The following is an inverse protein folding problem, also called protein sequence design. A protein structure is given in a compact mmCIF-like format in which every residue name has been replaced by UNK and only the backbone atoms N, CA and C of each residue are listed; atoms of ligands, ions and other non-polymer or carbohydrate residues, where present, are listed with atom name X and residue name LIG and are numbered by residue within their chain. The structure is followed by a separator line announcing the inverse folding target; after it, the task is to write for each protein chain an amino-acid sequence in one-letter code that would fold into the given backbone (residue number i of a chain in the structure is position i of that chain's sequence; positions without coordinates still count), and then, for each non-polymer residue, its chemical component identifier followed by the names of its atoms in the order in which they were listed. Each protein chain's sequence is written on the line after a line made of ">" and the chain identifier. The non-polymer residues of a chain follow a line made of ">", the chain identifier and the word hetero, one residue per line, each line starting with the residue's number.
data_IF_031641808287
#
_entry.id   IF_031641808287
#
_cell.length_a   1.000
_cell.length_b   1.000
_cell.length_c   1.000
_cell.angle_alpha   90.00
_cell.angle_beta   90.00
_cell.angle_gamma   90.00
#
_symmetry.space_group_name_H-M   'P 1'
#
loop_
_entity.id
_entity.type
_entity.pdbx_description
1 polymer ?
#
# COMPACT_ATOMS: atom_id res chain seq x y z
N UNK A 1 16.08 20.15 2.61
CA UNK A 1 16.45 21.09 1.74
C UNK A 1 16.40 22.73 3.18
N UNK A 2 15.19 22.95 3.86
CA UNK A 2 14.89 23.76 4.49
C UNK A 2 16.53 23.73 5.65
N UNK A 3 17.42 22.93 6.12
CA UNK A 3 18.08 23.29 6.86
C UNK A 3 19.79 23.65 6.06
N UNK A 4 19.52 22.93 5.16
CA UNK A 4 20.75 24.04 4.36
C UNK A 4 20.78 25.43 3.90
N UNK A 5 19.63 26.14 4.13
CA UNK A 5 19.68 27.62 3.48
C UNK A 5 20.19 28.13 4.53
N UNK A 6 19.83 27.79 5.37
CA UNK A 6 19.71 28.05 7.45
C UNK A 6 21.48 28.46 7.65
N UNK A 7 22.07 27.30 7.12
CA UNK A 7 23.50 27.43 7.71
C UNK A 7 24.22 28.28 6.75
N UNK A 8 24.06 27.99 5.24
CA UNK A 8 24.32 28.89 4.12
C UNK A 8 24.10 30.75 4.45
N UNK A 9 23.08 30.82 5.04
CA UNK A 9 22.51 32.96 5.29
C UNK A 9 24.19 32.99 6.30
N UNK A 10 24.45 32.13 7.28
CA UNK A 10 25.33 32.28 8.46
C UNK A 10 26.52 32.73 7.58
N UNK A 11 26.81 31.89 6.37
CA UNK A 11 28.52 31.68 6.34
C UNK A 11 28.34 33.32 5.00
N UNK A 12 27.34 33.44 3.86
CA UNK A 12 27.04 33.80 3.04
C UNK A 12 26.06 34.80 3.28
N UNK A 13 26.20 36.37 3.82
CA UNK A 13 25.12 36.83 4.39
C UNK A 13 23.97 37.81 3.10
N UNK A 14 25.01 37.64 2.10
CA UNK A 14 24.79 38.46 0.72
C UNK A 14 23.96 37.68 0.03
N UNK A 15 24.02 36.43 0.03
CA UNK A 15 23.59 34.72 -0.97
C UNK A 15 22.13 35.29 -0.92
N UNK A 16 21.43 35.00 -2.01
CA UNK A 16 20.09 35.50 -2.74
C UNK A 16 19.39 33.85 -1.71
N UNK A 17 18.53 33.52 -1.91
CA UNK A 17 17.51 32.40 -2.15
C UNK A 17 17.61 31.69 -3.68
N UNK A 18 17.94 32.19 -4.87
CA UNK A 18 17.92 31.62 -6.21
C UNK A 18 19.77 31.53 -6.39
N UNK A 19 20.43 31.99 -5.95
CA UNK A 19 21.24 31.79 -5.66
C UNK A 19 22.18 30.69 -4.85
N UNK A 20 21.74 30.55 -4.00
CA UNK A 20 21.37 29.28 -2.83
C UNK A 20 20.78 27.78 -3.84
N UNK A 21 19.77 28.59 -4.68
CA UNK A 21 18.65 27.13 -5.02
C UNK A 21 19.49 26.46 -6.09
N UNK A 22 20.51 27.61 -6.75
CA UNK A 22 21.24 26.70 -8.09
C UNK A 22 22.16 26.54 -7.91
N UNK A 23 23.16 26.61 -7.14
CA UNK A 23 23.97 26.11 -6.03
C UNK A 23 24.18 24.48 -6.14
N UNK A 24 23.04 24.60 -4.93
CA UNK A 24 22.37 23.25 -3.93
C UNK A 24 21.98 22.33 -5.42
N UNK A 25 21.27 23.07 -6.21
CA UNK A 25 20.73 21.90 -7.13
C UNK A 25 21.44 21.76 -8.62
N UNK A 26 22.68 22.60 -8.21
CA UNK A 26 24.08 22.19 -9.34
C UNK A 26 24.43 20.85 -8.94
N UNK A 27 25.23 20.87 -7.35
CA UNK A 27 25.55 19.82 -6.68
C UNK A 27 24.85 19.11 -6.49
N UNK A 28 23.33 18.68 -6.53
CA UNK A 28 22.60 17.63 -6.12
C UNK A 28 22.48 17.39 -7.81
N UNK A 29 22.28 17.67 -8.42
CA UNK A 29 22.72 17.40 -10.25
C UNK A 29 23.75 16.50 -10.55
N UNK A 30 25.11 16.58 -9.88
CA UNK A 30 26.10 16.76 -9.64
C UNK A 30 26.44 15.18 -9.14
N UNK A 31 25.67 14.96 -8.33
CA UNK A 31 25.71 13.71 -7.59
C UNK A 31 24.50 12.84 -7.79
N UNK A 32 23.38 12.75 -8.18
CA UNK A 32 22.39 12.11 -8.48
C UNK A 32 21.85 12.06 -10.19
N UNK A 33 22.84 12.89 -11.08
CA UNK A 33 22.76 12.48 -12.22
C UNK A 33 23.92 12.11 -12.79
N UNK A 34 25.10 11.09 -12.61
CA UNK A 34 26.40 10.49 -12.74
C UNK A 34 25.93 10.02 -14.11
N UNK A 35 24.79 9.87 -14.73
CA UNK A 35 24.99 9.01 -15.79
C UNK A 35 24.76 9.83 -17.22
N UNK A 36 23.98 10.88 -16.62
CA UNK A 36 23.79 12.58 -17.67
C UNK A 36 25.43 12.87 -17.96
N UNK A 37 26.80 12.92 -16.97
CA UNK A 37 27.93 13.16 -17.00
C UNK A 37 28.64 12.39 -17.92
N UNK A 38 28.63 11.33 -17.46
CA UNK A 38 29.16 9.67 -18.48
C UNK A 38 28.22 9.56 -20.01
N UNK A 39 27.40 10.02 -19.86
CA UNK A 39 27.01 10.31 -21.28
C UNK A 39 27.34 11.42 -22.47
N UNK A 40 27.53 12.71 -21.64
CA UNK A 40 28.40 14.13 -21.86
C UNK A 40 29.72 13.89 -22.67
N UNK A 41 30.24 12.66 -21.60
CA UNK A 41 32.13 12.63 -22.02
C UNK A 41 31.08 11.30 -22.89
N UNK A 42 31.07 10.92 -23.23
CA UNK A 42 31.67 9.45 -24.46
C UNK A 42 30.25 9.55 -25.81
N UNK A 43 29.64 10.75 -25.84
CA UNK A 43 28.23 10.86 -26.17
C UNK A 43 28.30 9.77 -27.65
N UNK A 44 29.79 9.51 -28.55
CA UNK A 44 29.49 8.18 -29.37
C UNK A 44 29.05 7.17 -29.09
N UNK A 45 29.71 6.76 -28.17
CA UNK A 45 29.30 5.40 -27.45
C UNK A 45 27.82 4.98 -27.43
N UNK A 46 27.57 6.07 -26.70
CA UNK A 46 26.28 6.20 -26.27
C UNK A 46 24.76 6.63 -27.55
N UNK A 47 25.39 6.97 -28.60
CA UNK A 47 24.57 6.86 -30.29
C UNK A 47 25.01 5.93 -30.53
N UNK A 48 25.66 5.28 -30.74
CA UNK A 48 25.98 3.88 -31.47
C UNK A 48 25.16 2.92 -30.71
N UNK A 49 25.23 2.63 -29.33
CA UNK A 49 24.55 1.79 -28.20
C UNK A 49 23.04 2.50 -28.91
N UNK A 50 22.40 3.44 -28.72
CA UNK A 50 21.02 3.88 -28.79
C UNK A 50 20.69 3.46 -30.71
N UNK A 51 21.82 3.60 -31.14
CA UNK A 51 21.33 2.93 -32.82
C UNK A 51 20.94 1.41 -32.81
N UNK A 52 21.64 0.88 -32.19
CA UNK A 52 22.11 -0.97 -32.11
C UNK A 52 20.80 -1.23 -31.29
N UNK A 53 20.83 -0.49 -30.74
CA UNK A 53 19.65 -1.03 -29.18
C UNK A 53 18.20 -0.26 -29.29
N UNK A 54 17.87 0.03 -30.75
CA UNK A 54 16.55 0.79 -30.52
C UNK A 54 15.47 0.14 -30.10
N UNK A 55 15.70 -0.01 -28.82
CA UNK A 55 14.07 -0.25 -28.06
C UNK A 55 13.21 0.56 -28.17
N UNK A 56 11.79 0.01 -28.98
CA UNK A 56 10.93 0.97 -28.71
C UNK A 56 10.58 1.28 -27.36
N UNK A 57 10.06 2.44 -27.06
CA UNK A 57 9.48 2.58 -25.84
C UNK A 57 8.47 1.90 -25.64
N UNK A 58 8.53 0.92 -24.81
CA UNK A 58 7.30 0.76 -23.92
C UNK A 58 6.39 1.78 -23.12
N UNK A 59 4.99 1.91 -24.03
CA UNK A 59 4.35 2.90 -23.60
C UNK A 59 4.54 3.39 -21.98
N UNK A 60 5.52 4.09 -21.31
CA UNK A 60 5.24 4.52 -20.18
C UNK A 60 4.04 5.11 -20.50
N UNK A 61 2.28 4.86 -19.84
CA UNK A 61 1.35 5.66 -19.42
C UNK A 61 1.86 6.70 -18.87
N UNK A 62 1.26 7.79 -20.00
CA UNK A 62 2.01 9.15 -19.74
C UNK A 62 1.18 10.03 -18.69
N UNK A 63 1.95 9.88 -17.55
CA UNK A 63 0.47 10.39 -16.43
C UNK A 63 0.21 12.12 -17.63
N UNK A 64 -1.11 11.40 -17.46
CA UNK A 64 -2.25 12.46 -17.68
C UNK A 64 -1.88 13.27 -16.87
N UNK A 65 -1.40 14.79 -17.01
CA UNK A 65 -1.60 16.40 -16.56
C UNK A 65 -3.58 16.11 -16.38
N UNK A 66 -4.52 15.65 -15.64
CA UNK A 66 -5.42 15.67 -15.47
C UNK A 66 -5.63 17.25 -15.15
N UNK A 67 -5.67 18.20 -16.13
CA UNK A 67 -6.01 19.47 -15.86
C UNK A 67 -7.66 19.78 -15.45
N UNK A 68 -7.55 19.63 -13.66
CA UNK A 68 -9.24 20.21 -13.25
C UNK A 68 -8.82 21.37 -13.85
N UNK A 69 -10.05 21.60 -14.40
CA UNK A 69 -10.44 22.87 -14.21
C UNK A 69 -11.14 23.92 -13.20
N UNK A 70 -11.17 24.79 -12.48
CA UNK A 70 -11.18 25.55 -11.39
C UNK A 70 -13.02 25.30 -11.34
N UNK A 71 -13.66 25.42 -12.15
CA UNK A 71 -15.24 25.10 -11.97
C UNK A 71 -15.87 23.47 -11.78
N UNK A 72 -14.88 22.24 -11.75
CA UNK A 72 -14.99 20.99 -11.30
C UNK A 72 -14.13 20.50 -10.06
N UNK A 73 -13.63 21.47 -9.68
CA UNK A 73 -12.88 21.92 -7.98
C UNK A 73 -14.05 22.58 -7.34
N UNK A 74 -14.83 23.19 -8.06
CA UNK A 74 -15.52 24.01 -7.28
C UNK A 74 -16.96 23.00 -7.21
N UNK A 75 -17.52 21.80 -8.58
CA UNK A 75 -18.62 21.50 -7.98
C UNK A 75 -17.93 20.05 -7.48
N UNK A 76 -16.94 19.77 -7.24
CA UNK A 76 -16.54 18.84 -5.95
C UNK A 76 -16.88 19.21 -4.53
N UNK A 77 -15.88 20.18 -4.58
CA UNK A 77 -16.59 21.34 -3.35
C UNK A 77 -18.11 21.35 -2.92
N UNK A 78 -18.29 21.19 -3.43
CA UNK A 78 -20.28 21.89 -3.68
C UNK A 78 -20.92 20.28 -3.19
N UNK A 79 -20.73 19.26 -4.11
CA UNK A 79 -21.03 17.98 -3.83
C UNK A 79 -20.76 17.46 -2.24
N UNK A 80 -19.35 17.88 -2.01
CA UNK A 80 -19.00 17.25 -0.25
C UNK A 80 -19.51 17.84 0.63
N UNK A 81 -19.77 19.17 0.42
CA UNK A 81 -20.37 20.62 1.04
C UNK A 81 -22.00 19.69 1.78
N UNK A 82 -22.44 19.33 0.25
CA UNK A 82 -24.04 19.14 0.11
C UNK A 82 -24.15 17.43 1.23
N UNK A 83 -23.14 16.53 0.52
CA UNK A 83 -23.41 15.41 1.16
C UNK A 83 -22.95 15.36 2.99
N UNK A 84 -22.55 16.45 2.83
CA UNK A 84 -21.95 16.33 4.53
C UNK A 84 -23.29 16.90 5.35
N UNK A 85 -23.86 17.67 4.40
CA UNK A 85 -25.11 18.49 5.26
C UNK A 85 -26.36 17.60 5.25
N UNK A 86 -26.73 16.45 3.81
CA UNK A 86 -27.34 15.61 4.18
C UNK A 86 -27.15 14.67 5.32
N UNK A 87 -25.94 14.26 5.66
CA UNK A 87 -25.82 13.50 6.87
C UNK A 87 -25.94 13.91 8.39
N UNK A 88 -26.33 15.10 7.95
CA UNK A 88 -27.21 16.11 9.49
C UNK A 88 -28.50 16.35 9.74
N UNK A 89 -29.29 15.76 9.56
CA UNK A 89 -30.75 14.96 10.02
C UNK A 89 -30.48 14.16 11.26
N UNK A 90 -30.52 14.46 12.16
CA UNK A 90 -30.88 13.75 13.42
C UNK A 90 -32.57 13.18 13.01
N UNK A 91 -32.82 12.16 12.97
CA UNK A 91 -33.80 11.86 13.47
C UNK A 91 -34.37 12.57 15.07
N UNK A 92 -35.47 13.49 15.04
CA UNK A 92 -35.48 13.57 16.04
C UNK A 92 -36.83 12.33 17.20
N UNK A 93 -36.02 11.99 18.50
CA UNK A 93 -36.39 11.29 19.22
C UNK A 93 -36.07 12.12 21.04
N UNK A 94 -37.18 12.98 21.36
CA UNK A 94 -37.32 13.59 22.58
C UNK A 94 -35.60 13.65 24.01
N UNK A 95 -35.61 14.54 24.24
CA UNK A 95 -35.60 14.14 25.99
C UNK A 95 -34.38 14.86 26.83
N UNK A 96 -34.48 16.00 28.01
CA UNK A 96 -33.65 15.96 28.66
C UNK A 96 -32.50 17.35 28.69
N UNK A 97 -32.75 18.35 28.86
CA UNK A 97 -31.92 19.48 28.30
C UNK A 97 -30.63 19.40 30.06
N UNK A 98 -29.22 19.53 29.22
CA UNK A 98 -27.89 20.26 30.02
C UNK A 98 -27.16 20.56 29.30
N UNK A 99 -27.06 22.02 28.82
CA UNK A 99 -25.77 22.74 28.54
C UNK A 99 -24.38 22.17 29.43
N UNK A 100 -23.90 20.63 28.80
CA UNK A 100 -22.45 21.36 29.13
C UNK A 100 -21.73 20.24 27.81
N UNK A 101 -20.76 21.46 27.35
CA UNK A 101 -19.98 21.15 26.29
C UNK A 101 -19.28 19.78 26.57
N UNK A 102 -19.65 18.95 25.79
CA UNK A 102 -19.24 17.92 25.39
C UNK A 102 -18.34 18.54 24.13
N UNK A 103 -16.94 18.19 24.08
CA UNK A 103 -15.97 17.80 23.50
C UNK A 103 -16.57 16.95 22.11
N UNK A 104 -16.57 17.53 21.19
CA UNK A 104 -16.56 16.58 19.69
C UNK A 104 -15.78 15.05 20.18
N UNK A 105 -16.74 14.07 19.24
CA UNK A 105 -16.00 12.88 19.88
C UNK A 105 -14.84 12.87 18.33
N UNK A 106 -13.75 12.93 19.09
CA UNK A 106 -12.32 12.64 17.66
C UNK A 106 -13.31 11.52 16.61
N UNK A 107 -12.75 11.93 15.45
CA UNK A 107 -13.29 11.32 14.67
C UNK A 107 -12.06 9.91 15.05
N UNK A 108 -12.41 8.53 15.22
CA UNK A 108 -11.15 7.79 15.99
C UNK A 108 -10.88 6.98 14.59
N UNK A 109 -9.65 7.21 14.27
CA UNK A 109 -9.37 7.01 13.09
C UNK A 109 -9.31 5.31 12.99
N UNK A 110 -9.55 4.21 12.33
CA UNK A 110 -9.90 3.20 12.14
C UNK A 110 -8.81 2.49 12.19
N UNK A 111 -8.58 1.67 13.23
CA UNK A 111 -7.27 0.16 12.96
C UNK A 111 -7.79 -0.49 11.67
N UNK A 112 -6.75 -0.88 11.03
CA UNK A 112 -6.16 -2.00 10.08
C UNK A 112 -7.60 -3.15 10.14
N UNK A 113 -7.57 -3.52 11.44
CA UNK A 113 -8.40 -4.45 12.09
C UNK A 113 -9.88 -4.27 12.15
N UNK A 114 -10.32 -3.23 12.37
CA UNK A 114 -11.49 -2.40 12.22
C UNK A 114 -12.31 -2.52 10.50
N UNK A 115 -11.29 -1.79 10.30
CA UNK A 115 -11.29 -1.28 8.35
C UNK A 115 -11.42 -3.37 7.82
N UNK A 116 -11.00 -4.15 7.93
CA UNK A 116 -11.05 -5.65 7.36
C UNK A 116 -12.11 -6.31 8.08
N UNK A 117 -12.43 -5.85 9.56
CA UNK A 117 -13.69 -6.28 10.15
C UNK A 117 -15.10 -5.57 9.03
N UNK A 118 -15.36 -4.34 8.47
CA UNK A 118 -16.30 -3.83 8.28
C UNK A 118 -16.63 -4.42 6.86
N UNK A 119 -15.33 -4.88 5.69
CA UNK A 119 -15.22 -5.32 4.07
C UNK A 119 -15.72 -6.89 4.95
N UNK A 120 -15.14 -7.76 5.69
CA UNK A 120 -15.88 -8.56 5.32
C UNK A 120 -17.21 -8.88 5.82
N UNK A 121 -17.77 -8.03 6.42
CA UNK A 121 -19.24 -7.84 7.48
C UNK A 121 -20.18 -8.15 5.90
N UNK A 122 -19.89 -7.37 5.19
CA UNK A 122 -20.34 -7.14 3.85
C UNK A 122 -20.93 -7.98 2.83
N UNK A 123 -21.85 -8.48 1.93
CA UNK A 123 -22.41 -9.50 1.18
C UNK A 123 -21.41 -9.77 0.27
N UNK A 124 -20.67 -10.95 -0.03
CA UNK A 124 -19.26 -11.22 -0.57
C UNK A 124 -18.31 -10.33 0.14
N UNK A 125 -18.15 -9.92 1.27
CA UNK A 125 -17.27 -9.48 2.13
C UNK A 125 -16.05 -10.13 2.22
N UNK A 126 -15.97 -11.20 2.28
CA UNK A 126 -14.84 -12.59 3.19
C UNK A 126 -14.08 -12.87 1.75
N UNK A 127 -15.01 -13.17 0.56
CA UNK A 127 -14.26 -13.51 -0.90
C UNK A 127 -13.63 -12.04 -1.48
N UNK A 128 -14.48 -10.53 -1.45
CA UNK A 128 -13.25 -9.74 -1.68
C UNK A 128 -11.96 -9.33 -0.98
N UNK A 129 -12.31 -9.70 0.26
CA UNK A 129 -10.64 -9.00 0.95
C UNK A 129 -9.74 -10.68 0.64
N UNK A 130 -10.46 -11.94 0.45
CA UNK A 130 -9.27 -12.59 -0.15
C UNK A 130 -8.81 -12.39 -1.77
N UNK A 131 -9.67 -11.60 -2.58
CA UNK A 131 -9.18 -11.76 -3.86
C UNK A 131 -8.22 -10.43 -3.76
N UNK A 132 -8.07 -9.51 -3.17
CA UNK A 132 -7.76 -8.28 -2.86
C UNK A 132 -6.29 -8.37 -2.37
N UNK A 133 -5.96 -9.18 -1.24
CA UNK A 133 -4.69 -9.99 -0.55
C UNK A 133 -4.01 -10.49 -1.79
N UNK A 134 -4.54 -11.78 -2.70
CA UNK A 134 -4.05 -12.21 -3.01
C UNK A 134 -3.38 -11.57 -4.69
N UNK A 135 -4.30 -10.53 -4.88
CA UNK A 135 -3.68 -9.42 -5.81
C UNK A 135 -2.40 -8.40 -5.63
N UNK A 136 -2.35 -8.26 -4.25
CA UNK A 136 -1.35 -7.76 -3.95
C UNK A 136 -0.22 -8.47 -3.87
N UNK A 137 -0.20 -9.87 -3.45
CA UNK A 137 0.39 -10.83 -3.57
C UNK A 137 1.32 -11.23 -5.15
N UNK A 138 0.49 -11.25 -5.58
CA UNK A 138 0.77 -11.52 -7.36
C UNK A 138 1.17 -10.58 -8.12
N UNK A 139 0.93 -8.80 -7.61
CA UNK A 139 1.63 -8.04 -7.95
C UNK A 139 3.37 -8.00 -7.44
N UNK A 140 3.20 -8.41 -6.20
CA UNK A 140 4.85 -8.36 -5.34
C UNK A 140 5.64 -9.56 -6.11
N UNK A 141 5.03 -10.80 -6.37
CA UNK A 141 5.74 -11.83 -7.07
C UNK A 141 6.39 -11.28 -8.34
N UNK A 142 5.35 -10.70 -9.03
CA UNK A 142 5.51 -10.51 -10.32
C UNK A 142 6.72 -9.11 -10.49
N UNK A 143 7.03 -8.33 -9.48
CA UNK A 143 8.28 -7.17 -9.47
C UNK A 143 9.40 -8.00 -8.59
N UNK A 144 9.60 -9.40 -8.88
CA UNK A 144 11.01 -9.59 -8.33
C UNK A 144 12.40 -10.02 -9.19
N UNK A 145 12.58 -8.94 -9.32
CA UNK A 145 14.30 -9.27 -10.07
C UNK A 145 15.61 -8.82 -9.01
N UNK A 146 14.95 -8.52 -7.98
CA UNK A 146 16.08 -8.04 -7.38
C UNK A 146 15.84 -8.00 -5.38
N UNK A 147 16.63 -8.92 -5.08
CA UNK A 147 15.98 -9.04 -3.02
C UNK A 147 15.89 -7.58 -2.22
N UNK A 148 15.31 -6.82 -2.40
CA UNK A 148 14.64 -5.35 -2.00
C UNK A 148 13.32 -5.64 -2.19
N UNK A 149 12.57 -6.47 -2.29
CA UNK A 149 11.06 -7.08 -1.94
C UNK A 149 10.92 -7.76 -1.03
N UNK A 150 12.23 -8.01 0.01
CA UNK A 150 11.66 -8.89 0.88
C UNK A 150 10.72 -8.30 1.96
N UNK A 151 11.34 -6.92 2.40
CA UNK A 151 11.11 -6.28 3.10
C UNK A 151 9.16 -6.12 3.07
N UNK A 152 8.72 -6.31 1.67
CA UNK A 152 7.43 -6.20 1.46
C UNK A 152 6.36 -7.37 1.67
N UNK A 153 6.91 -8.40 1.22
CA UNK A 153 6.41 -9.64 2.22
C UNK A 153 6.36 -9.60 3.30
N UNK A 154 7.41 -9.15 4.07
CA UNK A 154 7.24 -9.14 5.84
C UNK A 154 5.48 -7.90 5.69
N UNK A 155 5.72 -6.99 5.45
CA UNK A 155 4.30 -6.54 5.27
C UNK A 155 2.93 -7.24 4.88
N UNK A 156 2.96 -8.00 3.51
CA UNK A 156 2.48 -8.72 3.28
C UNK A 156 1.60 -9.63 4.35
N UNK A 157 2.76 -10.44 4.89
CA UNK A 157 2.71 -11.68 5.98
C UNK A 157 2.20 -10.71 7.52
N UNK A 158 2.28 -9.53 7.30
CA UNK A 158 1.09 -8.57 8.80
C UNK A 158 0.18 -8.82 8.32
N UNK A 159 0.04 -8.28 6.92
CA UNK A 159 -1.41 -8.03 6.81
C UNK A 159 -2.29 -9.31 6.71
N UNK A 160 -1.87 -10.59 6.07
CA UNK A 160 -2.36 -11.43 5.95
C UNK A 160 -2.80 -12.49 7.65
N UNK A 161 -1.84 -12.19 8.54
CA UNK A 161 -2.24 -12.32 10.14
C UNK A 161 -3.17 -11.62 10.37
N UNK A 162 -3.51 -10.25 9.97
CA UNK A 162 -4.17 -9.02 10.31
C UNK A 162 -5.86 -9.83 9.60
N UNK A 163 -6.09 -10.69 8.36
CA UNK A 163 -7.16 -10.72 7.80
C UNK A 163 -7.25 -12.20 8.54
N UNK A 164 -6.68 -13.30 8.57
CA UNK A 164 -6.68 -14.65 9.23
C UNK A 164 -7.49 -14.28 11.18
N UNK A 165 -6.76 -13.13 11.34
CA UNK A 165 -6.94 -13.02 13.27
C UNK A 165 -8.77 -12.50 12.74
N UNK A 166 -9.17 -11.81 12.09
CA UNK A 166 -10.51 -11.68 11.57
C UNK A 166 -11.28 -12.39 11.17
N UNK A 167 -10.89 -13.21 9.90
CA UNK A 167 -11.11 -14.54 9.82
C UNK A 167 -11.57 -15.70 10.82
N UNK A 168 -10.98 -15.92 11.47
CA UNK A 168 -11.12 -16.28 12.95
C UNK A 168 -12.28 -16.17 13.94
N UNK A 169 -12.26 -14.45 14.28
CA UNK A 169 -13.56 -14.30 15.06
C UNK A 169 -14.99 -13.96 13.94
N UNK A 170 -14.45 -13.97 13.06
CA UNK A 170 -16.01 -13.95 12.47
C UNK A 170 -16.25 -15.63 11.48
N UNK A 171 -15.68 -16.49 12.04
CA UNK A 171 -16.18 -18.05 11.61
C UNK A 171 -16.30 -17.91 10.40
N UNK A 172 -14.95 -17.65 9.70
CA UNK A 172 -14.99 -17.37 8.40
C UNK A 172 -13.99 -18.42 7.73
N UNK A 173 -13.73 -19.33 8.54
CA UNK A 173 -12.26 -20.48 8.08
C UNK A 173 -12.12 -20.65 6.14
N UNK A 174 -13.30 -20.94 6.07
CA UNK A 174 -13.28 -22.00 4.43
C UNK A 174 -12.82 -20.73 3.01
N UNK A 175 -13.00 -19.69 3.95
CA UNK A 175 -12.48 -18.72 2.94
C UNK A 175 -11.19 -18.26 2.65
N UNK A 176 -10.67 -18.30 4.30
CA UNK A 176 -8.87 -18.50 4.65
C UNK A 176 -8.32 -19.82 4.38
N UNK A 177 -8.66 -20.69 4.35
CA UNK A 177 -7.78 -22.24 4.10
C UNK A 177 -8.11 -21.91 3.25
N UNK A 178 -9.40 -21.88 2.06
CA UNK A 178 -9.05 -21.82 0.39
C UNK A 178 -8.23 -20.65 -0.18
N UNK A 179 -8.09 -19.50 0.56
CA UNK A 179 -6.90 -18.56 0.30
C UNK A 179 -5.69 -19.08 0.53
N UNK A 180 -4.91 -19.39 1.83
CA UNK A 180 -4.23 -20.23 1.80
C UNK A 180 -4.13 -21.70 0.93
N UNK A 181 -4.32 -22.30 0.56
CA UNK A 181 -4.11 -23.34 -0.72
C UNK A 181 -3.72 -22.71 -1.95
N UNK A 182 -4.51 -21.96 -2.38
CA UNK A 182 -4.09 -21.15 -3.61
C UNK A 182 -2.67 -20.59 -3.31
N UNK A 183 -2.55 -20.00 -2.53
CA UNK A 183 -0.78 -19.55 -2.22
C UNK A 183 -0.10 -20.45 -1.87
N UNK A 184 -0.46 -21.82 -1.59
CA UNK A 184 0.53 -23.11 -1.97
C UNK A 184 0.33 -23.85 -3.21
N UNK A 185 -0.59 -23.91 -3.92
CA UNK A 185 -0.53 -24.29 -4.86
C UNK A 185 -0.41 -23.39 -6.29
N UNK A 186 -0.43 -22.62 -6.49
CA UNK A 186 -0.48 -21.76 -7.76
C UNK A 186 1.16 -21.59 -7.66
N UNK A 187 1.75 -21.53 -8.80
CA UNK A 187 3.22 -21.47 -9.23
C UNK A 187 3.55 -19.54 -9.17
N UNK A 188 2.14 -18.76 -9.60
CA UNK A 188 2.59 -17.70 -9.17
C UNK A 188 2.75 -16.83 -8.12
N UNK A 189 2.66 -17.51 -6.92
CA UNK A 189 2.76 -17.32 -5.48
C UNK A 189 3.62 -17.98 -5.12
N UNK A 190 4.58 -18.92 -5.86
CA UNK A 190 6.00 -19.50 -5.26
C UNK A 190 6.69 -18.72 -4.29
N UNK A 191 7.12 -17.85 -4.48
CA UNK A 191 8.26 -16.76 -3.83
C UNK A 191 7.49 -16.28 -2.60
N UNK A 192 6.14 -16.19 -2.65
CA UNK A 192 5.83 -15.54 -1.04
C UNK A 192 5.15 -16.79 -0.52
N UNK A 193 5.00 -17.81 -0.98
CA UNK A 193 5.02 -19.33 0.04
C UNK A 193 6.06 -19.60 0.07
N UNK A 194 7.41 -19.24 0.03
CA UNK A 194 8.46 -20.22 0.71
C UNK A 194 8.41 -19.20 1.79
N UNK A 195 8.43 -17.66 1.52
CA UNK A 195 8.43 -16.58 2.98
C UNK A 195 7.73 -17.32 4.04
N UNK A 196 6.01 -17.73 4.05
CA UNK A 196 5.23 -18.14 4.88
C UNK A 196 5.76 -19.61 5.18
N UNK A 197 6.66 -20.29 4.62
CA UNK A 197 7.38 -22.09 5.08
C UNK A 197 8.32 -21.81 6.07
N UNK A 198 8.57 -20.56 5.42
CA UNK A 198 9.97 -20.72 6.21
C UNK A 198 9.96 -19.56 7.59
N UNK A 199 9.11 -18.97 7.50
CA UNK A 199 8.68 -17.89 9.12
C UNK A 199 7.34 -18.88 9.83
N UNK A 200 6.88 -19.75 9.12
CA UNK A 200 5.41 -20.46 9.77
C UNK A 200 4.56 -19.31 10.77
N UNK A 201 4.19 -18.35 10.09
CA UNK A 201 4.15 -17.58 11.03
C UNK A 201 2.21 -17.29 10.41
N UNK A 202 1.97 -18.14 9.95
CA UNK A 202 0.58 -17.84 9.01
C UNK A 202 -0.22 -19.33 8.75
N UNK A 203 -0.50 -20.16 9.63
CA UNK A 203 -1.37 -21.49 9.07
C UNK A 203 -2.73 -21.60 8.91
N UNK A 204 -3.49 -22.53 8.28
CA UNK A 204 -4.68 -22.39 8.27
C UNK A 204 -5.38 -22.26 9.33
N UNK A 205 -6.46 -21.98 9.55
CA UNK A 205 -7.46 -21.85 10.86
C UNK A 205 -8.28 -23.34 11.07
N UNK A 206 -7.47 -23.78 12.39
CA UNK A 206 -7.85 -25.20 12.23
C UNK A 206 -9.08 -25.18 12.84
N UNK A 207 -9.57 -26.31 13.38
CA UNK A 207 -10.74 -26.86 14.31
C UNK A 207 -10.80 -26.52 15.68
N UNK A 208 -9.46 -25.93 16.56
CA UNK A 208 -9.32 -25.53 17.80
C UNK A 208 -9.76 -24.12 17.71
N UNK A 209 -9.52 -23.19 16.23
CA UNK A 209 -9.93 -21.63 16.81
C UNK A 209 -10.89 -21.89 16.35
N UNK A 210 -11.25 -22.65 15.41
CA UNK A 210 -12.94 -22.60 14.79
C UNK A 210 -13.42 -23.80 14.60
N UNK A 211 -14.33 -23.95 15.48
CA UNK A 211 -14.85 -25.40 15.55
C UNK A 211 -15.52 -25.95 14.53
N UNK A 212 -16.24 -25.05 13.52
CA UNK A 212 -16.69 -25.35 12.15
C UNK A 212 -15.77 -25.77 11.04
N UNK A 213 -14.38 -25.23 11.06
CA UNK A 213 -13.15 -25.78 10.04
C UNK A 213 -13.35 -27.17 10.25
N UNK A 214 -13.22 -27.62 8.44
CA UNK A 214 -12.89 -29.10 8.58
C UNK A 214 -11.15 -29.29 8.41
N UNK A 215 -10.22 -28.11 8.71
CA UNK A 215 -8.66 -28.91 8.99
C UNK A 215 -8.35 -29.00 10.35
N UNK A 216 -8.13 -30.46 10.31
CA UNK A 216 -7.32 -30.81 12.04
C UNK A 216 -6.19 -29.48 12.23
N UNK A 217 -5.73 -29.85 13.56
CA UNK A 217 -4.55 -28.55 14.09
C UNK A 217 -3.48 -29.79 13.58
N UNK A 218 -3.51 -30.72 13.13
CA UNK A 218 -2.04 -31.68 12.79
C UNK A 218 -1.51 -31.45 11.51
N UNK A 219 -3.03 -30.95 10.48
CA UNK A 219 -3.20 -30.31 9.12
C UNK A 219 -2.61 -29.22 9.04
N UNK A 220 -3.27 -28.33 9.69
CA UNK A 220 -2.73 -26.79 10.32
C UNK A 220 -1.15 -26.55 10.44
N UNK A 221 -0.79 -27.70 11.20
CA UNK A 221 0.80 -27.34 11.63
C UNK A 221 1.56 -28.00 10.50
N UNK A 222 1.62 -28.94 10.32
CA UNK A 222 2.30 -29.17 8.81
C UNK A 222 1.64 -29.01 7.51
N UNK A 223 1.01 -27.64 7.07
CA UNK A 223 0.67 -27.44 6.30
C UNK A 223 1.50 -26.80 5.38
N UNK A 224 2.80 -26.09 5.72
CA UNK A 224 4.20 -25.67 4.63
C UNK A 224 4.71 -26.55 4.51
N UNK A 225 5.18 -27.76 5.30
CA UNK A 225 6.03 -29.08 4.95
C UNK A 225 5.65 -29.52 3.84
N UNK A 226 7.23 -29.96 3.14
CA UNK A 226 7.35 -30.60 1.71
C UNK A 226 6.53 -31.58 2.01
N UNK A 227 5.78 -32.53 1.39
CA UNK A 227 5.52 -33.73 1.44
C UNK A 227 6.38 -35.04 0.81
#
# INVERSE_FOLDING_TARGET
>A
MQCHFLKSLVLHPNDTFENHSNRTNQILDQIMAPKRRVEAEHPEIFQKLGREFNLQPIQKTKRERVTVEPEDLQTMISEWTEKKQNMTQPDEVDDGASQKKKKKPNAKKLTRKEEVQMDIMEDGGASRVCSKILEMISNTCKFQPNGAVTEFFTLLVNELNVIRSVFVENSKCDEFNELLKKLKDEEDFEPFAEVLSEEKSCNPIDSSEVSMSEVSVANAAEFWEED
#
